data_IF_619079588623
#
_entry.id   IF_619079588623
#
_cell.length_a   1.000
_cell.length_b   1.000
_cell.length_c   1.000
_cell.angle_alpha   90.00
_cell.angle_beta   90.00
_cell.angle_gamma   90.00
#
_symmetry.space_group_name_H-M   'P 1'
#
loop_
_entity.id
_entity.type
_entity.pdbx_description
1 polymer ?
#
# COMPACT_ATOMS: atom_id res chain seq x y z
N UNK A 1 -0.83 -28.52 10.72
CA UNK A 1 -0.42 -28.54 9.29
C UNK A 1 0.22 -27.18 9.50
N UNK A 2 1.46 -27.04 8.30
CA UNK A 2 2.31 -25.93 8.20
C UNK A 2 1.49 -24.86 7.07
N UNK A 3 0.82 -24.03 7.02
CA UNK A 3 0.10 -23.12 5.95
C UNK A 3 0.96 -22.75 5.05
N UNK A 4 2.23 -23.25 5.05
CA UNK A 4 3.84 -22.69 4.38
C UNK A 4 3.46 -23.78 3.39
N UNK A 5 3.76 -23.43 1.83
CA UNK A 5 4.83 -24.48 1.42
C UNK A 5 6.36 -24.02 0.56
N UNK A 6 6.81 -25.09 0.17
CA UNK A 6 8.27 -24.53 -0.23
C UNK A 6 8.38 -24.71 -1.66
N UNK A 7 8.93 -23.90 -2.26
CA UNK A 7 9.14 -24.17 -3.58
C UNK A 7 10.30 -23.95 -4.13
N UNK A 8 11.44 -24.75 -4.57
CA UNK A 8 12.71 -24.91 -4.36
C UNK A 8 13.12 -24.61 -5.98
N UNK A 9 14.43 -23.78 -6.32
CA UNK A 9 14.50 -22.81 -7.56
C UNK A 9 16.08 -23.14 -7.87
N UNK A 10 16.06 -23.70 -8.81
CA UNK A 10 17.50 -24.17 -9.27
C UNK A 10 18.07 -22.86 -9.74
N UNK A 11 19.48 -22.91 -9.08
CA UNK A 11 20.33 -21.91 -9.17
C UNK A 11 19.79 -20.58 -8.43
N UNK A 12 19.09 -20.87 -7.63
CA UNK A 12 18.38 -19.66 -6.76
C UNK A 12 18.17 -20.16 -5.21
N UNK A 13 17.41 -19.48 -4.62
CA UNK A 13 17.23 -19.43 -3.21
C UNK A 13 15.74 -19.88 -3.09
N UNK A 14 15.66 -20.32 -2.54
CA UNK A 14 14.26 -21.08 -2.23
C UNK A 14 12.73 -20.22 -1.90
N UNK A 15 11.53 -20.36 -2.37
CA UNK A 15 10.38 -19.76 -2.03
C UNK A 15 8.92 -20.44 -1.15
N UNK A 16 9.14 -19.65 -0.03
CA UNK A 16 8.23 -19.64 1.01
C UNK A 16 6.58 -18.78 0.83
N UNK A 17 5.88 -19.94 0.64
CA UNK A 17 4.52 -19.35 0.14
C UNK A 17 3.60 -19.79 1.09
N UNK A 18 2.92 -18.77 1.45
CA UNK A 18 1.79 -18.73 2.11
C UNK A 18 0.38 -18.69 1.62
N UNK A 19 0.28 -19.25 0.13
CA UNK A 19 -0.96 -19.33 -0.75
C UNK A 19 -1.54 -20.75 -0.87
N UNK A 20 -1.82 -21.26 0.64
CA UNK A 20 -2.72 -22.91 0.53
C UNK A 20 -3.99 -22.13 0.37
N UNK A 21 -4.67 -22.88 -0.65
CA UNK A 21 -6.06 -22.90 -1.29
C UNK A 21 -6.16 -21.03 -1.88
N UNK A 22 -5.40 -20.40 -2.54
CA UNK A 22 -5.45 -19.49 -2.84
C UNK A 22 -4.33 -19.65 -4.16
N UNK A 23 -5.16 -19.09 -5.38
CA UNK A 23 -4.44 -19.33 -6.54
C UNK A 23 -3.12 -18.10 -6.60
N UNK A 24 -2.42 -18.44 -7.41
CA UNK A 24 -1.22 -18.07 -8.00
C UNK A 24 -1.11 -17.87 -9.47
N UNK A 25 -0.99 -16.77 -10.16
CA UNK A 25 -1.37 -16.76 -11.96
C UNK A 25 0.54 -16.95 -12.02
N UNK A 26 0.59 -17.66 -12.75
CA UNK A 26 1.97 -18.73 -14.16
C UNK A 26 2.62 -17.62 -14.13
N UNK A 27 2.44 -15.90 -14.54
CA UNK A 27 3.41 -14.92 -14.77
C UNK A 27 3.98 -14.34 -13.45
N UNK A 28 3.10 -14.36 -12.59
CA UNK A 28 3.16 -14.15 -11.23
C UNK A 28 4.57 -15.11 -10.29
N UNK A 29 4.04 -16.39 -10.63
CA UNK A 29 5.37 -17.34 -10.50
C UNK A 29 6.72 -17.26 -10.72
N UNK A 30 6.58 -17.07 -12.62
CA UNK A 30 8.25 -16.56 -13.42
C UNK A 30 8.44 -15.47 -12.30
N UNK A 31 7.88 -14.22 -11.97
CA UNK A 31 8.39 -13.00 -11.58
C UNK A 31 9.06 -13.49 -10.10
N UNK A 32 8.67 -14.62 -9.21
CA UNK A 32 8.95 -14.94 -8.18
C UNK A 32 10.58 -16.03 -8.21
N UNK A 33 9.75 -16.96 -9.40
CA UNK A 33 11.50 -18.03 -9.86
C UNK A 33 12.79 -16.73 -10.13
N UNK A 34 12.60 -15.18 -10.74
CA UNK A 34 13.32 -14.47 -11.70
C UNK A 34 14.22 -13.79 -10.02
N UNK A 35 13.17 -13.45 -9.29
CA UNK A 35 13.49 -12.87 -7.90
C UNK A 35 14.48 -13.55 -7.02
N UNK A 36 13.96 -14.66 -7.13
CA UNK A 36 15.11 -15.19 -6.02
C UNK A 36 16.44 -16.40 -6.64
N UNK A 37 17.05 -16.18 -8.04
CA UNK A 37 17.69 -16.26 -8.72
C UNK A 37 18.75 -14.94 -7.89
N UNK A 38 18.58 -13.81 -7.99
CA UNK A 38 19.22 -13.01 -7.55
C UNK A 38 20.51 -13.33 -6.66
N UNK A 39 21.63 -13.08 -6.39
CA UNK A 39 22.43 -13.88 -5.43
C UNK A 39 22.75 -13.13 -4.10
N UNK A 40 22.20 -12.13 -3.97
CA UNK A 40 22.35 -11.60 -2.68
C UNK A 40 20.84 -11.72 -2.14
N UNK A 41 20.00 -12.46 -2.40
CA UNK A 41 19.10 -12.84 -1.35
C UNK A 41 18.82 -13.92 -0.63
N UNK A 42 18.69 -13.09 0.80
CA UNK A 42 19.29 -13.95 2.09
C UNK A 42 17.96 -14.96 2.48
N UNK A 43 18.66 -15.94 2.50
CA UNK A 43 18.09 -17.47 2.64
C UNK A 43 16.65 -17.63 1.30
N UNK A 44 15.58 -16.96 1.85
CA UNK A 44 14.64 -17.18 1.04
C UNK A 44 13.77 -15.86 0.77
N UNK A 45 12.67 -15.93 -0.47
CA UNK A 45 11.78 -14.91 -0.06
C UNK A 45 10.35 -15.51 0.61
N UNK A 46 9.60 -14.59 0.76
CA UNK A 46 8.28 -15.23 1.32
C UNK A 46 7.36 -14.38 0.74
N UNK A 47 5.85 -14.86 0.26
CA UNK A 47 5.22 -14.61 -0.23
C UNK A 47 4.03 -15.05 0.07
N UNK A 48 3.20 -13.78 0.15
CA UNK A 48 1.89 -13.88 0.90
C UNK A 48 0.68 -13.96 -0.21
N UNK A 49 -0.11 -14.32 0.82
CA UNK A 49 -1.72 -15.37 -0.09
C UNK A 49 -2.10 -14.24 -1.10
N UNK A 50 -2.31 -12.81 -1.01
CA UNK A 50 -2.37 -11.85 -1.88
C UNK A 50 -1.63 -11.68 -2.75
N UNK A 51 -0.22 -12.59 -3.29
CA UNK A 51 0.51 -12.61 -4.24
C UNK A 51 -0.14 -12.25 -5.67
N UNK A 52 0.12 -11.60 -6.36
CA UNK A 52 0.14 -11.19 -7.74
C UNK A 52 0.53 -11.01 -8.86
N UNK A 53 0.61 -10.47 -10.41
CA UNK A 53 1.82 -10.29 -11.06
C UNK A 53 1.97 -8.16 -11.10
N UNK A 54 3.54 -7.91 -10.61
CA UNK A 54 3.90 -6.72 -10.50
C UNK A 54 4.94 -6.34 -11.24
N UNK A 55 5.34 -4.79 -11.46
CA UNK A 55 6.30 -4.45 -12.33
C UNK A 55 7.39 -4.67 -11.42
N UNK A 56 8.36 -5.33 -12.02
CA UNK A 56 10.13 -6.37 -11.86
C UNK A 56 9.80 -7.29 -11.12
N UNK A 57 9.20 -7.23 -9.62
CA UNK A 57 9.21 -8.33 -8.98
C UNK A 57 7.37 -8.54 -8.48
N UNK A 58 6.75 -9.25 -8.04
CA UNK A 58 5.21 -9.59 -7.50
C UNK A 58 4.87 -8.72 -6.56
N UNK A 59 3.65 -8.08 -6.25
CA UNK A 59 2.85 -7.89 -5.13
C UNK A 59 2.65 -8.46 -4.74
N UNK A 60 2.68 -8.22 -3.28
CA UNK A 60 2.61 -9.69 -2.20
C UNK A 60 4.07 -10.41 -1.78
N UNK A 61 4.98 -9.98 -1.48
CA UNK A 61 6.19 -9.98 -1.90
C UNK A 61 7.27 -9.71 -0.52
N UNK A 62 7.94 -10.67 0.33
CA UNK A 62 9.01 -9.68 0.95
C UNK A 62 10.65 -10.39 0.23
N UNK A 63 10.94 -9.66 -0.16
CA UNK A 63 11.87 -9.56 -0.35
C UNK A 63 13.51 -9.44 0.49
N UNK A 64 14.46 -10.46 0.87
CA UNK A 64 15.39 -9.67 1.99
C UNK A 64 16.50 -10.22 1.24
N UNK A 65 17.78 -8.77 1.58
CA UNK A 65 18.35 -8.87 0.22
C UNK A 65 19.89 -8.08 1.53
N UNK A 66 21.10 -8.98 1.35
CA UNK A 66 22.46 -8.50 1.62
C UNK A 66 22.91 -7.65 1.16
N UNK A 67 23.19 -6.39 1.03
CA UNK A 67 24.50 -5.46 0.48
C UNK A 67 23.66 -4.71 -0.79
N UNK A 68 22.56 -4.95 -0.85
CA UNK A 68 21.86 -4.59 -2.23
C UNK A 68 20.11 -4.17 -1.98
N UNK A 69 20.15 -3.34 -3.23
CA UNK A 69 18.92 -2.91 -3.39
C UNK A 69 18.09 -2.50 -4.10
N UNK A 70 16.69 -3.15 -4.90
CA UNK A 70 16.25 -3.35 -6.10
C UNK A 70 14.84 -2.36 -6.04
N UNK A 71 15.13 -1.45 -6.83
CA UNK A 71 14.44 0.03 -7.04
C UNK A 71 12.55 -0.80 -7.26
N UNK A 72 12.76 -1.47 -8.56
CA UNK A 72 11.10 -2.06 -8.67
C UNK A 72 11.02 -3.15 -7.97
N UNK A 73 11.37 -3.67 -7.22
CA UNK A 73 10.96 -4.11 -5.79
C UNK A 73 9.88 -3.72 -4.98
N UNK A 74 10.46 -2.23 -4.60
CA UNK A 74 9.68 -1.62 -3.85
C UNK A 74 8.58 -0.96 -4.19
N UNK A 75 8.77 -1.21 -5.93
CA UNK A 75 7.62 -0.68 -6.96
C UNK A 75 7.46 1.28 -6.47
N UNK A 76 6.67 2.19 -7.57
CA UNK A 76 6.85 3.37 -7.73
C UNK A 76 5.66 4.01 -7.02
N UNK A 77 4.66 3.24 -6.09
CA UNK A 77 3.91 3.99 -4.96
C UNK A 77 4.62 3.81 -3.69
N UNK A 78 5.34 4.34 -3.55
CA UNK A 78 6.76 4.34 -2.02
C UNK A 78 5.60 4.81 -1.00
N UNK A 79 5.89 4.24 -0.06
CA UNK A 79 5.33 4.59 1.10
C UNK A 79 3.86 4.46 1.21
N UNK A 80 3.12 3.63 -0.02
CA UNK A 80 1.68 3.46 0.00
C UNK A 80 1.51 2.71 1.62
N UNK A 81 0.29 2.83 1.79
CA UNK A 81 -0.09 2.20 3.43
C UNK A 81 -1.33 2.44 3.78
N UNK A 82 -1.40 1.97 5.25
CA UNK A 82 -3.35 2.17 5.36
C UNK A 82 -2.90 3.22 6.69
N UNK A 83 -4.15 3.65 7.39
CA UNK A 83 -4.15 4.08 8.46
C UNK A 83 -5.80 3.98 8.93
N UNK A 84 -5.67 3.39 10.34
CA UNK A 84 -7.45 3.51 10.91
C UNK A 84 -7.33 3.72 11.90
N UNK A 85 -8.51 4.67 12.11
CA UNK A 85 -8.93 5.16 13.95
C UNK A 85 -10.01 4.36 14.36
N UNK A 86 -10.34 3.79 15.34
CA UNK A 86 -11.35 3.72 15.95
C UNK A 86 -11.98 5.02 17.03
N UNK A 87 -13.37 5.15 17.21
CA UNK A 87 -13.84 5.88 17.32
C UNK A 87 -14.90 5.73 18.36
N UNK A 88 -15.21 6.89 19.35
CA UNK A 88 -16.64 6.25 20.56
C UNK A 88 -17.88 6.47 19.82
N UNK A 89 -18.52 6.22 18.29
CA UNK A 89 -19.47 6.62 17.79
C UNK A 89 -19.60 4.75 17.59
N UNK A 90 -21.27 4.80 17.61
CA UNK A 90 -21.36 3.44 17.45
C UNK A 90 -21.93 3.72 16.14
N UNK A 91 -22.79 2.57 14.96
CA UNK A 91 -23.93 2.83 14.30
C UNK A 91 -24.96 3.34 14.18
N UNK A 92 -25.71 3.58 15.56
CA UNK A 92 -26.88 3.73 15.91
C UNK A 92 -26.51 5.53 16.22
N UNK A 93 -25.22 6.43 15.86
CA UNK A 93 -24.59 7.31 15.88
C UNK A 93 -24.76 8.12 14.71
N UNK A 94 -24.42 7.09 13.70
CA UNK A 94 -24.59 7.46 11.89
C UNK A 94 -25.80 8.21 11.97
N UNK A 95 -26.07 8.93 10.59
CA UNK A 95 -27.05 9.71 9.77
C UNK A 95 -27.98 8.59 8.97
N UNK A 96 -28.81 8.15 8.90
CA UNK A 96 -30.08 7.09 8.16
C UNK A 96 -29.08 7.31 6.49
N UNK A 97 -29.30 8.20 6.29
CA UNK A 97 -28.57 8.65 5.38
C UNK A 97 -27.19 8.90 5.23
N UNK A 98 -26.18 8.12 4.50
CA UNK A 98 -24.97 8.26 4.61
C UNK A 98 -23.97 9.32 3.50
N UNK A 99 -24.51 9.86 2.57
CA UNK A 99 -24.67 10.70 1.21
C UNK A 99 -23.75 12.26 1.50
N UNK A 100 -24.28 12.24 2.90
CA UNK A 100 -23.69 13.61 3.12
C UNK A 100 -22.46 13.34 4.08
N UNK A 101 -22.40 12.63 4.58
CA UNK A 101 -20.91 11.98 5.67
C UNK A 101 -20.03 11.68 4.56
N UNK A 102 -20.15 10.74 3.21
CA UNK A 102 -19.62 10.64 2.38
C UNK A 102 -19.04 12.10 1.33
N UNK A 103 -20.40 12.99 0.86
CA UNK A 103 -19.37 14.11 0.42
C UNK A 103 -19.01 15.04 1.20
N UNK A 104 -19.23 15.39 2.43
CA UNK A 104 -18.47 16.15 3.22
C UNK A 104 -16.83 15.58 3.38
N UNK A 105 -16.55 13.90 3.56
CA UNK A 105 -15.16 13.63 3.28
C UNK A 105 -14.63 13.92 2.00
N UNK A 106 -15.06 13.82 0.54
CA UNK A 106 -14.81 14.11 -0.32
C UNK A 106 -14.70 15.68 -0.69
N UNK A 107 -15.32 16.62 -0.33
CA UNK A 107 -15.00 18.04 0.07
C UNK A 107 -13.73 18.04 1.31
N UNK A 108 -13.39 17.68 2.39
CA UNK A 108 -12.29 17.75 3.38
C UNK A 108 -11.05 16.96 2.41
N UNK A 109 -11.53 16.17 1.96
CA UNK A 109 -9.82 15.17 1.18
C UNK A 109 -10.37 15.79 -0.51
N UNK A 110 -9.03 16.38 -0.92
CA UNK A 110 -9.50 16.55 -2.68
C UNK A 110 -8.20 14.79 -3.12
N UNK A 111 -8.81 14.35 -4.18
CA UNK A 111 -8.30 13.54 -5.01
C UNK A 111 -7.29 13.83 -5.62
N UNK A 112 -6.75 14.87 -5.73
CA UNK A 112 -5.38 15.06 -6.37
C UNK A 112 -4.73 14.31 -7.39
N UNK A 113 -5.71 14.62 -8.41
CA UNK A 113 -6.07 13.95 -9.34
C UNK A 113 -5.19 14.77 -10.68
N UNK A 114 -4.14 14.76 -11.28
CA UNK A 114 -3.68 15.25 -12.30
C UNK A 114 -3.97 15.06 -13.91
N UNK A 115 -4.59 16.11 -14.39
CA UNK A 115 -5.28 15.60 -16.03
C UNK A 115 -4.63 16.74 -16.87
N UNK A 116 -3.52 15.99 -17.49
CA UNK A 116 -2.15 17.25 -18.41
C UNK A 116 -1.43 18.07 -18.03
N UNK A 117 -1.38 19.48 -18.39
CA UNK A 117 -0.71 20.43 -17.94
C UNK A 117 -1.56 21.12 -16.25
N UNK A 118 -2.67 20.92 -16.27
CA UNK A 118 -3.63 21.04 -14.76
C UNK A 118 -3.69 20.41 -13.88
N UNK A 119 -3.14 20.75 -12.95
CA UNK A 119 -3.42 19.79 -11.34
C UNK A 119 -4.58 19.97 -10.62
N UNK A 120 -5.97 19.70 -11.81
CA UNK A 120 -7.10 19.88 -10.64
C UNK A 120 -7.99 19.24 -9.65
N UNK A 121 -6.91 18.45 -9.08
CA UNK A 121 -7.35 17.73 -7.87
C UNK A 121 -6.36 18.06 -6.35
N UNK A 122 -5.36 18.84 -6.70
CA UNK A 122 -4.58 19.34 -5.57
C UNK A 122 -5.06 20.55 -4.91
N UNK A 123 -4.31 20.74 -4.00
CA UNK A 123 -4.87 22.36 -2.95
C UNK A 123 -4.87 23.40 -3.84
N UNK A 124 -5.39 23.98 -3.99
CA UNK A 124 -5.26 25.49 -4.70
C UNK A 124 -5.01 26.40 -3.78
N UNK A 125 -5.45 26.83 -2.76
CA UNK A 125 -4.91 27.34 -1.41
C UNK A 125 -4.31 25.86 -0.58
N UNK A 126 -3.45 25.85 -0.08
CA UNK A 126 -2.65 24.71 0.89
C UNK A 126 -2.97 24.69 2.56
N UNK A 127 -3.95 24.26 2.85
CA UNK A 127 -4.32 24.05 4.18
C UNK A 127 -2.69 24.38 5.03
N UNK A 128 -2.95 25.20 6.02
CA UNK A 128 -1.96 25.39 7.07
C UNK A 128 -1.06 24.49 7.62
N UNK A 129 -2.00 23.38 8.35
CA UNK A 129 -1.20 21.87 8.45
C UNK A 129 -0.54 21.15 7.64
N UNK A 130 -1.21 21.09 5.98
CA UNK A 130 -0.27 20.79 5.09
C UNK A 130 1.29 21.45 4.61
N UNK A 131 1.05 23.08 4.89
CA UNK A 131 2.08 24.05 4.83
C UNK A 131 3.04 24.06 5.91
N UNK A 132 2.60 23.49 7.35
CA UNK A 132 3.51 22.65 8.24
C UNK A 132 4.16 21.85 7.89
N UNK A 133 4.03 20.43 7.33
CA UNK A 133 3.96 19.55 7.50
C UNK A 133 5.27 19.10 6.38
N UNK A 134 4.99 19.83 5.41
CA UNK A 134 5.87 20.28 4.01
C UNK A 134 6.88 21.05 4.87
N UNK A 135 7.03 22.06 5.44
CA UNK A 135 8.27 22.64 5.95
C UNK A 135 8.87 21.52 6.90
N UNK A 136 8.66 20.94 7.48
CA UNK A 136 9.15 19.92 7.70
C UNK A 136 10.11 18.49 6.91
N UNK A 137 9.36 18.60 5.98
CA UNK A 137 10.59 17.97 4.79
C UNK A 137 10.65 18.63 3.54
N UNK A 138 10.73 19.71 3.39
CA UNK A 138 11.49 20.47 2.16
C UNK A 138 12.89 20.38 2.53
N UNK A 139 13.20 20.60 3.32
CA UNK A 139 14.80 20.57 4.18
C UNK A 139 15.71 19.56 3.45
N UNK A 140 14.99 18.44 3.25
CA UNK A 140 15.95 16.37 3.22
C UNK A 140 15.43 16.58 1.65
N UNK A 141 13.85 17.38 1.05
CA UNK A 141 13.35 17.15 -0.40
C UNK A 141 14.86 17.95 -0.96
N UNK A 142 14.56 19.21 -0.26
CA UNK A 142 16.19 19.91 -1.41
C UNK A 142 17.53 19.20 -1.34
N UNK A 143 17.93 18.25 -0.73
CA UNK A 143 19.29 17.52 -0.23
C UNK A 143 19.38 16.60 -1.37
N UNK A 144 18.08 15.78 -1.69
CA UNK A 144 17.63 15.15 -2.64
C UNK A 144 17.35 15.58 -4.25
N UNK A 145 17.12 16.79 -4.31
CA UNK A 145 16.92 18.02 -5.53
C UNK A 145 18.15 17.77 -6.11
N UNK A 146 19.01 18.24 -5.31
CA UNK A 146 20.41 18.86 -5.36
C UNK A 146 21.33 18.23 -6.07
N UNK A 147 21.31 16.65 -5.83
CA UNK A 147 21.40 15.26 -6.33
C UNK A 147 20.71 15.00 -7.87
N UNK A 148 19.73 15.06 -7.86
CA UNK A 148 18.76 14.39 -8.83
C UNK A 148 17.59 15.58 -8.86
N UNK A 149 18.27 16.58 -9.85
CA UNK A 149 17.23 17.90 -10.56
C UNK A 149 15.73 17.35 -11.35
N UNK A 150 15.76 16.34 -11.70
CA UNK A 150 14.31 15.78 -12.02
C UNK A 150 13.46 15.63 -11.25
N UNK A 151 12.98 15.81 -10.39
CA UNK A 151 12.43 15.36 -9.67
C UNK A 151 12.18 16.71 -8.51
N UNK A 152 12.71 18.16 -9.20
CA UNK A 152 12.08 19.23 -8.33
C UNK A 152 10.93 19.50 -8.91
N UNK A 153 10.54 18.91 -10.06
CA UNK A 153 9.06 19.36 -11.17
C UNK A 153 7.80 18.55 -10.64
N UNK A 154 8.00 17.73 -9.28
CA UNK A 154 6.87 17.61 -8.90
C UNK A 154 6.31 18.21 -7.65
N UNK A 155 4.73 17.77 -7.87
CA UNK A 155 3.96 19.17 -6.90
C UNK A 155 3.38 18.83 -5.47
N UNK A 156 4.29 18.93 -5.01
CA UNK A 156 4.58 17.77 -3.41
C UNK A 156 3.74 18.44 -2.38
N UNK A 157 4.19 19.97 -2.41
CA UNK A 157 3.39 20.89 -1.09
C UNK A 157 2.07 20.94 -1.39
N UNK A 158 1.40 20.72 -2.58
CA UNK A 158 0.06 21.17 -2.93
C UNK A 158 -0.57 19.29 -3.25
N UNK A 159 0.09 18.39 -3.07
CA UNK A 159 -0.41 17.31 -2.86
C UNK A 159 -0.27 16.96 -1.36
N UNK A 160 -0.02 17.56 -0.65
CA UNK A 160 0.50 16.48 0.83
C UNK A 160 -1.35 16.73 1.36
N UNK A 161 -1.58 15.82 2.44
CA UNK A 161 -3.13 15.47 2.27
C UNK A 161 -4.13 15.38 1.63
N UNK A 162 -3.87 15.08 0.09
CA UNK A 162 -4.67 14.13 -1.03
C UNK A 162 -4.57 12.82 -0.77
N UNK A 163 -5.83 12.41 -1.42
CA UNK A 163 -6.16 11.00 -1.38
C UNK A 163 -5.31 9.66 -2.39
N UNK A 164 -5.08 10.44 -3.74
CA UNK A 164 -4.73 9.67 -5.05
C UNK A 164 -5.59 9.00 -5.66
N UNK A 165 -5.56 8.26 -6.46
CA UNK A 165 -6.27 7.19 -7.95
C UNK A 165 -5.91 5.92 -7.87
N UNK A 166 -6.49 5.24 -8.56
CA UNK A 166 -6.84 3.62 -8.22
C UNK A 166 -7.16 3.26 -6.91
N UNK A 167 -6.63 2.36 -6.39
CA UNK A 167 -6.78 1.58 -5.51
C UNK A 167 -6.67 2.56 -3.91
N UNK A 168 -6.68 3.72 -3.87
CA UNK A 168 -6.96 4.51 -3.25
C UNK A 168 -7.84 4.72 -2.38
N UNK A 169 -8.41 4.89 -1.19
CA UNK A 169 -9.67 4.88 -1.18
C UNK A 169 -9.81 5.48 0.99
N UNK A 170 -10.93 5.91 0.93
CA UNK A 170 -11.32 6.06 2.56
C UNK A 170 -12.53 6.15 2.85
N UNK A 171 -12.66 5.13 3.98
CA UNK A 171 -13.95 4.21 4.50
C UNK A 171 -14.16 4.57 5.49
N UNK A 172 -15.31 4.74 5.82
CA UNK A 172 -16.06 4.46 7.11
C UNK A 172 -16.67 3.17 7.39
N UNK A 173 -16.50 2.70 8.31
CA UNK A 173 -16.43 0.95 8.82
C UNK A 173 -17.11 0.97 10.46
N UNK A 174 -17.82 -0.11 10.41
CA UNK A 174 -18.48 -1.14 11.32
C UNK A 174 -17.87 -2.21 11.70
N UNK A 175 -17.41 -2.29 13.49
CA UNK A 175 -16.51 -3.43 13.60
C UNK A 175 -17.63 -4.50 14.28
N UNK A 176 -17.60 -5.64 14.78
CA UNK A 176 -18.40 -6.75 14.89
C UNK A 176 -19.32 -6.36 16.58
N UNK A 177 -18.54 -5.05 16.84
CA UNK A 177 -19.29 -4.61 18.08
C UNK A 177 -20.61 -3.29 17.70
N UNK A 178 -20.66 -2.99 16.32
CA UNK A 178 -21.24 -1.68 15.29
C UNK A 178 -20.15 -0.48 16.03
N UNK A 179 -18.97 -0.22 16.62
CA UNK A 179 -18.18 0.54 16.77
C UNK A 179 -17.48 0.80 15.03
N UNK A 180 -17.55 2.18 15.10
CA UNK A 180 -17.47 2.81 13.86
C UNK A 180 -16.12 3.37 13.81
N UNK A 181 -14.93 2.71 12.86
CA UNK A 181 -14.23 3.20 11.98
C UNK A 181 -13.88 4.17 11.25
N UNK A 182 -12.85 5.06 10.84
CA UNK A 182 -12.07 5.71 9.83
C UNK A 182 -11.07 5.06 9.52
N UNK A 183 -11.10 4.91 8.29
CA UNK A 183 -10.13 3.48 7.80
C UNK A 183 -9.87 4.42 6.37
N UNK A 184 -8.08 4.88 6.00
CA UNK A 184 -7.50 5.13 4.54
C UNK A 184 -6.62 4.15 4.38
N UNK A 185 -6.50 4.22 2.68
CA UNK A 185 -5.16 3.66 1.97
C UNK A 185 -4.76 4.74 0.96
N UNK A 186 -3.45 5.02 0.99
CA UNK A 186 -3.01 6.19 0.25
C UNK A 186 -1.33 6.25 0.89
N UNK A 187 -0.59 6.76 -0.09
CA UNK A 187 0.68 6.63 -0.19
C UNK A 187 1.20 8.01 -0.98
N UNK A 188 2.29 8.05 -1.44
CA UNK A 188 3.77 9.47 -1.76
C UNK A 188 2.88 10.47 -2.55
N UNK A 189 2.15 9.79 -3.25
CA UNK A 189 1.73 10.81 -4.11
C UNK A 189 2.46 10.31 -5.48
N UNK A 190 3.07 11.51 -6.55
CA UNK A 190 3.34 11.90 -7.52
C UNK A 190 4.95 11.67 -7.38
N UNK A 191 5.54 12.33 -6.23
CA UNK A 191 6.73 12.75 -5.89
C UNK A 191 7.46 11.03 -5.61
N UNK A 192 6.43 9.71 -5.14
CA UNK A 192 7.80 8.95 -4.90
C UNK A 192 7.07 7.75 -6.12
N UNK A 193 6.18 7.86 -7.01
CA UNK A 193 6.65 7.37 -8.02
C UNK A 193 7.54 8.11 -9.29
N UNK A 194 7.53 9.74 -9.34
CA UNK A 194 8.68 10.11 -9.62
C UNK A 194 10.45 9.66 -8.99
N UNK A 195 10.40 9.79 -8.03
CA UNK A 195 11.29 8.81 -7.50
C UNK A 195 11.73 7.63 -8.11
N UNK A 196 10.72 6.55 -7.52
CA UNK A 196 10.37 5.36 -8.39
C UNK A 196 11.23 5.00 -9.76
N UNK A 197 10.63 5.92 -10.26
CA UNK A 197 10.68 5.32 -12.06
C UNK A 197 12.56 6.33 -12.47
N UNK A 198 13.04 7.41 -11.58
CA UNK A 198 14.21 7.83 -11.94
C UNK A 198 15.60 7.17 -11.40
N UNK A 199 14.86 5.77 -10.13
CA UNK A 199 16.18 5.08 -9.49
C UNK A 199 16.22 3.78 -10.02
N UNK A 200 15.01 2.85 -11.03
CA UNK A 200 14.76 2.10 -11.58
C UNK A 200 15.92 2.19 -12.96
N UNK A 201 15.53 3.62 -13.86
CA UNK A 201 16.53 4.10 -14.80
C UNK A 201 17.76 3.99 -14.01
N UNK A 202 17.80 4.54 -13.08
CA UNK A 202 19.73 4.88 -12.73
C UNK A 202 20.03 3.09 -12.56
N UNK A 203 19.71 2.31 -11.93
CA UNK A 203 19.86 1.21 -11.51
C UNK A 203 19.96 0.48 -12.96
N UNK A 204 19.33 0.40 -14.07
CA UNK A 204 19.23 0.31 -15.71
C UNK A 204 20.22 0.47 -15.70
N UNK A 205 20.63 1.55 -15.82
CA UNK A 205 21.58 2.38 -16.65
C UNK A 205 23.24 2.28 -15.96
N UNK A 206 23.64 2.08 -14.68
CA UNK A 206 24.37 1.18 -13.82
C UNK A 206 24.63 0.03 -13.85
N UNK A 207 23.56 -0.63 -14.63
CA UNK A 207 24.13 -2.17 -14.98
C UNK A 207 24.23 -2.51 -16.39
N UNK A 208 24.46 -1.54 -17.22
CA UNK A 208 24.35 -1.44 -18.86
C UNK A 208 24.87 -2.68 -19.38
N UNK A 209 25.85 -2.71 -18.72
CA UNK A 209 27.17 -3.66 -19.29
C UNK A 209 26.82 -5.04 -19.10
N UNK A 210 25.85 -5.70 -17.24
CA UNK A 210 25.54 -6.57 -16.80
C UNK A 210 24.09 -7.21 -17.31
N UNK A 211 23.51 -5.99 -17.52
CA UNK A 211 21.70 -6.58 -17.90
C UNK A 211 21.39 -7.56 -18.24
N UNK A 212 22.04 -7.77 -19.29
CA UNK A 212 21.64 -9.02 -19.85
C UNK A 212 21.96 -10.70 -19.28
N UNK A 213 22.35 -10.71 -17.98
CA UNK A 213 22.74 -11.55 -17.09
C UNK A 213 21.87 -11.69 -16.29
N UNK A 214 20.65 -10.45 -16.07
CA UNK A 214 19.79 -10.63 -15.37
C UNK A 214 18.89 -11.75 -15.41
N UNK A 215 17.91 -12.04 -14.59
CA UNK A 215 17.00 -13.06 -15.32
C UNK A 215 15.54 -12.19 -15.63
N UNK A 216 15.79 -10.75 -14.83
CA UNK A 216 14.51 -9.83 -15.89
C UNK A 216 15.21 -8.66 -15.64
N UNK A 217 15.24 -7.85 -16.51
CA UNK A 217 15.96 -6.38 -16.79
C UNK A 217 15.56 -5.25 -15.75
N UNK A 218 14.32 -5.98 -14.94
CA UNK A 218 13.68 -4.93 -14.19
C UNK A 218 14.17 -5.30 -12.77
N UNK A 219 15.24 -6.20 -12.35
CA UNK A 219 15.60 -6.44 -11.14
C UNK A 219 16.67 -5.44 -11.47
N UNK A 220 17.29 -5.13 -11.96
CA UNK A 220 18.46 -3.87 -11.45
C UNK A 220 18.75 -3.57 -10.26
N UNK A 221 19.77 -3.61 -9.81
CA UNK A 221 19.82 -3.32 -8.45
C UNK A 221 21.08 -2.43 -8.12
N UNK A 222 21.18 -1.84 -7.27
CA UNK A 222 22.10 -1.14 -6.47
C UNK A 222 22.94 -1.85 -5.27
N UNK A 223 24.05 -1.87 -5.42
CA UNK A 223 25.35 -2.54 -4.21
C UNK A 223 25.29 -1.71 -3.33
N UNK A 224 25.81 -1.80 -1.85
CA UNK A 224 25.73 -1.20 -1.05
C UNK A 224 27.34 -0.27 -1.41
N UNK A 225 27.71 0.82 -0.82
CA UNK A 225 28.53 1.51 -1.26
C UNK A 225 28.81 1.86 -3.21
N UNK A 226 27.64 1.86 -4.04
CA UNK A 226 27.73 1.95 -4.95
C UNK A 226 26.98 3.48 -4.98
N UNK A 227 27.71 4.40 -6.16
CA UNK A 227 27.07 5.91 -6.18
C UNK A 227 25.56 6.09 -5.80
N UNK A 228 24.69 5.58 -6.47
CA UNK A 228 23.33 5.64 -5.93
C UNK A 228 22.45 4.66 -5.21
N UNK A 229 23.22 4.17 -4.21
CA UNK A 229 22.32 3.31 -3.47
C UNK A 229 22.07 3.88 -2.31
N UNK A 230 22.84 4.99 -1.49
CA UNK A 230 22.32 6.07 -0.64
C UNK A 230 21.80 6.95 -0.83
N UNK A 231 22.27 7.22 -2.41
CA UNK A 231 20.98 8.11 -2.91
C UNK A 231 19.42 8.18 -2.90
N UNK A 232 19.00 6.24 -3.22
CA UNK A 232 18.29 5.65 -3.31
C UNK A 232 17.45 5.14 -1.96
N UNK A 233 18.08 5.33 -1.01
CA UNK A 233 17.91 4.70 0.70
C UNK A 233 17.03 6.01 1.53
N UNK A 234 18.12 7.03 0.98
CA UNK A 234 17.06 8.60 1.70
C UNK A 234 16.21 8.84 0.55
N UNK A 235 16.08 9.29 -0.63
CA UNK A 235 15.00 8.97 -0.99
C UNK A 235 13.64 8.34 -1.05
N UNK A 236 13.86 6.96 -0.64
CA UNK A 236 12.77 6.04 -0.31
C UNK A 236 12.19 6.50 1.19
N UNK A 237 13.25 6.23 1.67
CA UNK A 237 12.71 7.05 3.37
C UNK A 237 12.45 8.61 3.50
N UNK A 238 13.09 9.28 2.92
CA UNK A 238 11.92 10.62 2.64
C UNK A 238 10.55 10.58 2.02
N UNK A 239 10.38 9.78 0.56
CA UNK A 239 9.32 9.26 0.64
C UNK A 239 8.27 8.51 1.15
N UNK A 240 8.47 7.57 1.94
CA UNK A 240 7.73 6.56 3.16
C UNK A 240 7.34 8.03 4.37
N UNK A 241 8.31 8.50 4.49
CA UNK A 241 7.57 10.03 6.07
C UNK A 241 6.70 10.80 5.01
N UNK A 242 6.85 11.07 4.00
CA UNK A 242 6.16 11.71 3.05
C UNK A 242 4.18 11.43 3.48
N UNK A 243 4.12 10.20 2.75
CA UNK A 243 3.22 9.43 2.90
C UNK A 243 2.82 9.05 4.17
N UNK A 244 3.66 8.56 5.01
CA UNK A 244 2.88 8.70 6.37
C UNK A 244 2.11 10.44 6.78
N UNK A 245 2.86 11.20 6.47
CA UNK A 245 2.19 12.63 6.90
C UNK A 245 1.22 12.92 6.52
N UNK A 246 1.24 12.42 4.64
CA UNK A 246 -0.11 12.61 3.98
C UNK A 246 -1.34 11.84 4.59
N UNK A 247 -1.00 10.43 5.00
CA UNK A 247 -2.51 9.85 5.69
C UNK A 247 -2.75 10.04 6.92
N UNK A 248 -1.74 10.83 7.75
CA UNK A 248 -2.09 11.52 9.05
C UNK A 248 -3.43 12.68 8.49
N UNK A 249 -2.55 13.94 7.58
CA UNK A 249 -3.37 14.52 7.37
C UNK A 249 -4.66 14.21 6.76
N UNK A 250 -4.86 13.46 5.71
CA UNK A 250 -5.87 13.38 5.95
C UNK A 250 -7.06 12.54 6.64
N UNK A 251 -6.52 11.91 7.41
CA UNK A 251 -7.43 11.29 8.90
C UNK A 251 -7.86 12.28 9.64
N UNK A 252 -6.77 13.66 10.09
CA UNK A 252 -7.23 14.70 10.39
C UNK A 252 -8.35 15.35 9.80
N UNK A 253 -8.51 15.27 8.77
CA UNK A 253 -9.33 16.26 7.65
C UNK A 253 -10.95 15.53 7.37
N UNK A 254 -10.77 13.75 7.45
CA UNK A 254 -11.70 13.19 7.62
C UNK A 254 -12.47 13.00 9.07
N UNK A 255 -11.72 13.00 10.05
CA UNK A 255 -12.17 13.18 11.50
C UNK A 255 -13.11 14.50 11.23
N UNK A 256 -12.49 15.71 10.97
CA UNK A 256 -13.21 16.95 11.20
C UNK A 256 -14.19 17.08 10.41
N UNK A 257 -14.79 16.84 9.00
CA UNK A 257 -15.89 16.80 8.41
C UNK A 257 -16.78 15.61 8.88
N UNK A 258 -16.27 14.63 9.49
CA UNK A 258 -17.22 13.62 10.39
C UNK A 258 -18.06 14.34 11.05
N UNK A 259 -17.34 15.19 11.85
CA UNK A 259 -17.87 16.01 13.11
C UNK A 259 -18.90 16.80 13.06
N UNK A 260 -18.86 17.75 11.64
CA UNK A 260 -19.80 18.74 10.82
C UNK A 260 -20.92 17.97 10.83
N UNK A 261 -21.16 16.61 10.44
CA UNK A 261 -22.42 16.17 9.99
C UNK A 261 -22.68 14.98 11.05
N UNK A 262 -21.82 14.89 11.92
CA UNK A 262 -22.60 14.08 13.01
C UNK A 262 -22.91 14.57 13.91
N UNK A 263 -23.94 14.79 14.56
CA UNK A 263 -24.55 15.80 15.75
C UNK A 263 -24.42 15.51 17.00
N UNK A 264 -23.66 13.94 16.92
CA UNK A 264 -23.39 13.54 18.39
C UNK A 264 -21.61 14.00 18.68
N UNK A 265 -20.95 14.64 19.49
CA UNK A 265 -19.42 14.62 20.01
C UNK A 265 -18.80 13.35 19.90
N UNK A 266 -17.59 13.42 19.56
CA UNK A 266 -17.27 12.01 19.98
C UNK A 266 -15.38 12.18 20.07
N UNK A 267 -14.91 10.70 20.59
CA UNK A 267 -13.44 11.16 20.64
C UNK A 267 -13.09 10.29 19.22
N UNK A 268 -11.85 10.25 18.72
CA UNK A 268 -11.46 9.21 17.99
C UNK A 268 -9.96 9.27 18.14
N UNK A 269 -9.17 8.19 17.38
CA UNK A 269 -7.96 7.66 17.98
C UNK A 269 -7.97 6.61 19.29
N UNK A 270 -9.27 6.34 19.54
CA UNK A 270 -8.95 5.25 20.50
C UNK A 270 -8.39 4.27 20.53
N UNK A 271 -8.17 3.92 19.48
CA UNK A 271 -7.00 2.32 18.90
C UNK A 271 -6.92 2.73 17.31
N UNK A 272 -5.75 3.34 17.11
CA UNK A 272 -5.11 3.64 16.22
C UNK A 272 -4.27 3.01 15.55
N UNK A 273 -4.06 2.79 13.75
CA UNK A 273 -2.67 2.09 13.44
C UNK A 273 -2.95 2.38 11.94
N UNK A 274 -0.96 2.73 11.86
CA UNK A 274 -0.67 3.24 10.68
C UNK A 274 0.35 1.82 10.13
N UNK A 275 0.33 1.49 8.79
CA UNK A 275 1.04 0.51 8.62
C UNK A 275 1.48 1.06 6.95
N UNK A 276 2.49 1.04 6.31
CA UNK A 276 3.23 0.95 5.12
C UNK A 276 3.04 -0.39 4.57
N UNK A 277 3.27 -0.66 3.10
CA UNK A 277 3.15 -1.77 2.59
C UNK A 277 4.00 -2.03 1.05
N UNK A 278 4.21 -0.60 0.46
CA UNK A 278 5.42 -0.83 -0.03
C UNK A 278 6.48 0.25 0.74
N UNK A 279 7.93 -1.05 0.92
CA UNK A 279 9.00 0.30 1.59
C UNK A 279 10.46 -0.87 1.66
N UNK A 280 11.08 -0.22 2.27
CA UNK A 280 12.16 -1.23 2.16
C UNK A 280 13.02 -0.45 3.90
N UNK A 281 13.30 -1.41 4.64
CA UNK A 281 13.47 -1.18 6.19
C UNK A 281 14.84 -2.44 6.55
N UNK A 282 15.79 -2.06 6.68
CA UNK A 282 17.02 -2.90 7.55
C UNK A 282 16.53 -3.29 8.77
N UNK A 283 16.21 -4.56 9.04
CA UNK A 283 15.82 -4.88 10.07
C UNK A 283 16.48 -6.49 10.70
N UNK A 284 16.89 -7.13 11.52
CA UNK A 284 17.44 -7.98 11.89
C UNK A 284 16.59 -9.72 12.12
N UNK A 285 17.00 -10.20 11.29
CA UNK A 285 16.29 -11.46 11.11
C UNK A 285 17.26 -12.81 11.09
N UNK A 286 17.13 -13.88 11.48
CA UNK A 286 17.98 -14.64 12.06
C UNK A 286 19.57 -14.49 12.14
N UNK A 287 19.77 -13.52 13.21
CA UNK A 287 20.77 -13.17 13.30
C UNK A 287 21.82 -12.01 12.83
N UNK A 288 21.09 -11.85 11.47
CA UNK A 288 21.87 -10.87 10.44
C UNK A 288 20.81 -10.23 10.31
N UNK A 289 21.63 -8.69 9.74
CA UNK A 289 21.12 -7.48 9.53
C UNK A 289 21.06 -7.81 8.21
N UNK A 290 19.54 -7.29 7.55
CA UNK A 290 19.38 -7.24 6.26
C UNK A 290 18.22 -6.38 5.71
N UNK A 291 18.36 -5.95 4.36
CA UNK A 291 17.38 -5.11 3.82
C UNK A 291 16.13 -5.88 3.74
N UNK A 292 15.05 -5.45 4.35
CA UNK A 292 13.95 -6.27 3.81
C UNK A 292 13.20 -5.28 3.26
N UNK A 293 12.62 -5.67 1.77
CA UNK A 293 11.94 -4.66 0.79
C UNK A 293 10.32 -5.87 1.03
N UNK A 294 9.69 -4.96 1.42
CA UNK A 294 8.25 -5.10 1.25
C UNK A 294 7.41 -4.49 -0.19
N UNK A 295 6.84 -5.33 -0.82
CA UNK A 295 6.08 -4.97 -2.33
C UNK A 295 4.51 -5.31 -2.10
N UNK A 296 3.79 -4.39 -1.60
CA UNK A 296 2.20 -5.20 -1.22
C UNK A 296 2.21 -6.40 0.01
N UNK A 297 3.12 -6.08 1.03
CA UNK A 297 3.22 -6.60 2.27
C UNK A 297 3.14 -5.92 3.54
N UNK A 298 3.04 -5.95 4.65
CA UNK A 298 3.00 -5.52 5.82
C UNK A 298 3.48 -6.27 7.37
N UNK A 299 4.30 -5.06 8.05
CA UNK A 299 5.24 -5.86 8.51
C UNK A 299 4.22 -6.41 9.96
N UNK A 300 4.75 -6.95 10.30
CA UNK A 300 3.68 -8.26 11.51
C UNK A 300 4.58 -9.00 13.04
N UNK A 301 5.01 -7.95 13.01
CA UNK A 301 5.93 -8.08 14.59
C UNK A 301 5.25 -8.49 15.24
N UNK A 302 5.67 -9.39 16.03
CA UNK A 302 5.30 -9.80 17.32
C UNK A 302 4.44 -8.78 17.95
N UNK A 303 2.92 -8.75 18.37
CA UNK A 303 1.92 -7.78 18.87
C UNK A 303 1.77 -6.75 18.04
N UNK A 304 2.87 -6.23 16.62
CA UNK A 304 2.74 -4.66 16.26
C UNK A 304 0.93 -4.93 15.34
N UNK A 305 0.36 -4.08 15.65
CA UNK A 305 -1.00 -3.84 14.77
C UNK A 305 -0.54 -3.80 13.14
N UNK A 306 -1.73 -4.25 12.42
CA UNK A 306 -1.85 -4.04 10.81
C UNK A 306 -3.19 -4.01 10.05
N UNK A 307 -3.10 -3.58 9.18
CA UNK A 307 -4.85 -3.75 8.15
C UNK A 307 -4.35 -4.23 7.17
N UNK A 308 -5.51 -5.24 6.72
CA UNK A 308 -5.87 -5.93 5.79
C UNK A 308 -7.15 -5.91 5.00
N UNK A 309 -7.18 -4.89 4.14
CA UNK A 309 -8.59 -4.19 3.50
C UNK A 309 -8.72 -5.56 2.57
N UNK A 310 -10.13 -5.79 2.45
CA UNK A 310 -10.52 -6.68 1.22
C UNK A 310 -10.84 -5.39 0.13
N UNK A 311 -11.42 -6.21 -1.03
CA UNK A 311 -12.41 -4.49 -1.91
C UNK A 311 -13.37 -4.20 -1.47
N UNK A 312 -13.73 -3.11 -2.73
CA UNK A 312 -15.23 -2.39 -2.24
C UNK A 312 -16.27 -3.18 -2.13
N UNK A 313 -16.90 -3.11 -0.33
CA UNK A 313 -17.83 -4.27 -0.39
C UNK A 313 -17.61 -5.38 0.65
N UNK A 314 -16.59 -5.26 0.46
CA UNK A 314 -15.93 -6.93 1.20
C UNK A 314 -15.22 -6.06 2.61
N UNK A 315 -15.39 -7.24 3.46
CA UNK A 315 -14.49 -7.38 4.84
C UNK A 315 -12.97 -6.69 5.00
N UNK A 316 -12.61 -5.65 6.09
CA UNK A 316 -11.64 -5.41 6.05
C UNK A 316 -11.28 -5.95 7.50
N UNK A 317 -9.54 -5.58 8.09
CA UNK A 317 -9.24 -6.77 9.11
C UNK A 317 -8.55 -5.68 9.93
N UNK A 318 -8.53 -5.57 10.95
CA UNK A 318 -7.30 -4.98 11.93
C UNK A 318 -6.77 -6.17 12.74
N UNK A 319 -5.62 -6.63 12.31
CA UNK A 319 -4.65 -7.88 12.56
C UNK A 319 -3.87 -7.90 13.69
N UNK A 320 -3.04 -8.39 14.70
CA UNK A 320 -1.31 -8.64 15.44
C UNK A 320 -1.30 -9.47 14.74
N UNK A 321 0.23 -9.29 14.22
CA UNK A 321 1.29 -9.91 13.74
C UNK A 321 1.75 -10.87 15.03
N UNK A 322 1.81 -12.14 14.15
CA UNK A 322 2.08 -13.04 15.15
C UNK A 322 4.01 -13.30 15.50
N UNK A 323 4.81 -11.90 14.83
CA UNK A 323 5.98 -12.48 14.70
C UNK A 323 7.11 -13.42 13.82
N UNK A 324 5.90 -14.19 13.01
CA UNK A 324 6.78 -15.01 12.49
C UNK A 324 7.85 -15.28 11.33
N UNK A 325 9.13 -15.88 12.07
CA UNK A 325 10.65 -15.68 11.61
C UNK A 325 10.57 -16.07 10.09
N UNK A 326 9.99 -17.32 9.92
CA UNK A 326 10.09 -17.64 8.36
C UNK A 326 9.07 -16.42 7.06
N UNK A 327 8.04 -15.44 7.39
CA UNK A 327 8.19 -14.39 6.67
C UNK A 327 8.58 -13.83 7.03
N UNK A 328 9.67 -13.35 7.22
CA UNK A 328 10.33 -12.22 8.06
C UNK A 328 9.08 -10.96 8.92
N UNK A 329 8.58 -11.60 9.50
CA UNK A 329 7.30 -11.04 10.31
C UNK A 329 6.67 -10.22 9.25
N UNK A 330 6.29 -10.92 8.31
CA UNK A 330 5.19 -9.81 7.72
C UNK A 330 4.25 -10.59 6.91
N UNK A 331 3.08 -10.02 6.63
CA UNK A 331 1.72 -10.54 5.99
C UNK A 331 1.47 -10.15 4.54
N UNK A 332 -0.08 -10.54 4.44
CA UNK A 332 -0.39 -9.84 3.33
C UNK A 332 -0.68 -8.08 3.49
N UNK A 333 -1.01 -6.98 2.52
CA UNK A 333 -1.34 -6.03 2.43
C UNK A 333 -2.72 -5.81 2.41
N UNK A 334 -3.60 -6.79 1.56
CA UNK A 334 -4.96 -6.59 1.19
C UNK A 334 -5.99 -7.81 0.26
N UNK A 335 -6.13 -7.98 -0.17
CA UNK A 335 -6.84 -8.99 -0.85
C UNK A 335 -6.27 -9.37 -1.77
N UNK A 336 -5.61 -8.58 -2.62
CA UNK A 336 -4.70 -8.70 -4.18
C UNK A 336 -5.52 -9.28 -5.36
N UNK A 337 -5.28 -8.40 -6.18
CA UNK A 337 -6.03 -9.05 -7.67
C UNK A 337 -5.88 -10.02 -8.35
N UNK A 338 -7.16 -10.50 -8.99
CA UNK A 338 -7.15 -11.75 -9.62
C UNK A 338 -6.92 -11.09 -11.17
N UNK A 339 -6.81 -9.97 -11.90
CA UNK A 339 -7.20 -9.26 -13.08
C UNK A 339 -6.57 -7.73 -13.37
N UNK A 340 -5.89 -7.49 -14.39
CA UNK A 340 -5.82 -5.98 -14.26
C UNK A 340 -6.93 -5.13 -14.43
N UNK A 341 -7.10 -4.09 -14.02
CA UNK A 341 -7.60 -2.55 -14.26
C UNK A 341 -8.68 -2.51 -15.60
N UNK A 342 -7.85 -2.46 -16.36
CA UNK A 342 -7.96 -2.56 -18.01
C UNK A 342 -8.71 -3.85 -18.42
N UNK A 343 -8.31 -5.06 -17.77
CA UNK A 343 -9.53 -6.09 -17.89
C UNK A 343 -10.49 -5.97 -17.16
N UNK A 344 -11.08 -5.57 -15.67
CA UNK A 344 -11.88 -5.25 -14.68
C UNK A 344 -12.74 -4.43 -15.92
N UNK A 345 -12.28 -3.35 -16.44
CA UNK A 345 -13.30 -2.65 -17.43
C UNK A 345 -14.03 -2.98 -18.21
N UNK A 346 -13.11 -4.03 -19.11
CA UNK A 346 -13.79 -4.92 -20.18
C UNK A 346 -14.85 -5.76 -20.14
N UNK A 347 -14.55 -6.43 -18.60
CA UNK A 347 -15.63 -7.65 -18.14
C UNK A 347 -16.93 -7.28 -17.49
N UNK A 348 -16.60 -5.93 -16.52
CA UNK A 348 -17.71 -5.59 -15.94
C UNK A 348 -18.14 -4.33 -16.24
N UNK A 349 -19.24 -4.49 -15.58
CA UNK A 349 -20.78 -3.17 -16.00
C UNK A 349 -21.00 -1.91 -14.49
N UNK A 350 -20.96 -1.04 -15.10
CA UNK A 350 -21.88 -0.18 -13.69
C UNK A 350 -23.08 -0.51 -13.06
N UNK A 351 -23.45 -2.06 -13.77
CA UNK A 351 -24.80 -2.71 -12.77
C UNK A 351 -23.90 -3.42 -12.14
N UNK A 352 -23.01 -3.82 -12.70
CA UNK A 352 -22.32 -4.82 -11.83
C UNK A 352 -21.80 -4.10 -10.64
N UNK A 353 -21.37 -3.54 -10.16
CA UNK A 353 -20.64 -2.60 -9.73
C UNK A 353 -21.77 -2.14 -8.38
N UNK A 354 -22.94 -1.70 -9.14
CA UNK A 354 -24.16 -1.25 -7.92
C UNK A 354 -24.39 -1.95 -7.52
N UNK A 355 -24.61 -3.33 -7.91
CA UNK A 355 -24.88 -4.85 -7.49
C UNK A 355 -23.95 -5.18 -6.21
N UNK A 356 -22.62 -5.39 -6.53
CA UNK A 356 -21.55 -5.70 -5.65
C UNK A 356 -21.69 -5.28 -4.62
N UNK A 357 -21.79 -3.46 -4.44
CA UNK A 357 -21.55 -2.17 -3.66
C UNK A 357 -23.23 -1.95 -2.59
N UNK A 358 -24.34 -2.58 -2.77
CA UNK A 358 -25.42 -2.02 -2.56
C UNK A 358 -25.62 -1.65 -1.40
N UNK A 359 -24.85 -2.19 -0.43
CA UNK A 359 -24.82 -2.09 0.88
C UNK A 359 -23.91 -0.92 1.31
N UNK A 360 -23.52 -0.45 0.28
CA UNK A 360 -22.20 0.71 1.13
C UNK A 360 -22.86 1.89 0.06
N UNK A 361 -22.69 2.87 0.86
CA UNK A 361 -22.45 4.36 -0.16
C UNK A 361 -21.03 4.52 -0.50
N UNK A 362 -20.89 4.75 -1.49
CA UNK A 362 -20.25 4.51 -2.67
C UNK A 362 -20.49 5.09 -4.38
N UNK A 363 -19.97 5.88 -4.95
CA UNK A 363 -19.57 6.32 -6.48
C UNK A 363 -19.83 4.88 -7.20
N UNK A 364 -20.91 4.75 -8.03
CA UNK A 364 -21.39 3.96 -8.98
C UNK A 364 -21.96 4.11 -10.00
N UNK A 365 -20.49 4.59 -10.71
CA UNK A 365 -20.17 4.92 -12.30
C UNK A 365 -19.08 4.52 -12.44
N UNK A 366 -18.82 4.61 -14.27
CA UNK A 366 -17.91 4.04 -14.74
C UNK A 366 -16.39 4.02 -14.25
N UNK A 367 -16.18 5.15 -13.64
CA UNK A 367 -14.95 5.55 -13.16
C UNK A 367 -14.05 4.53 -12.32
N UNK A 368 -15.15 3.95 -11.30
CA UNK A 368 -14.57 2.80 -10.13
C UNK A 368 -14.27 1.67 -10.74
N UNK A 369 -15.11 0.85 -11.65
CA UNK A 369 -14.90 -0.29 -12.35
C UNK A 369 -13.95 -1.00 -12.16
N UNK A 370 -12.64 -0.41 -12.34
CA UNK A 370 -11.61 -1.23 -12.60
C UNK A 370 -11.18 -1.39 -10.82
N UNK A 371 -11.75 -1.09 -9.99
CA UNK A 371 -12.04 -1.76 -8.63
C UNK A 371 -12.85 -2.18 -8.15
N UNK A 372 -13.64 -2.78 -9.06
CA UNK A 372 -14.85 -3.89 -8.73
C UNK A 372 -14.85 -5.02 -7.30
N UNK A 373 -15.16 -5.53 -6.63
CA UNK A 373 -15.14 -6.67 -5.84
C UNK A 373 -14.17 -7.97 -6.76
N UNK A 374 -15.07 -8.18 -7.68
CA UNK A 374 -14.91 -9.32 -8.72
C UNK A 374 -13.51 -9.31 -9.05
N UNK A 375 -13.00 -8.48 -9.63
CA UNK A 375 -11.48 -8.05 -9.58
C UNK A 375 -10.64 -8.52 -8.39
N UNK A 376 -10.71 -8.94 -7.20
CA UNK A 376 -9.59 -9.26 -6.36
C UNK A 376 -10.01 -10.77 -5.67
N UNK A 377 -9.41 -11.17 -5.01
CA UNK A 377 -9.17 -12.34 -4.07
C UNK A 377 -10.43 -12.68 -3.76
N UNK A 378 -10.78 -13.67 -3.08
CA UNK A 378 -11.69 -13.27 -2.14
C UNK A 378 -10.76 -13.48 -0.50
N UNK A 379 -11.23 -12.53 0.04
CA UNK A 379 -10.29 -12.10 0.93
C UNK A 379 -10.41 -12.97 2.38
N UNK A 380 -11.37 -13.77 2.69
CA UNK A 380 -11.51 -14.54 3.61
C UNK A 380 -10.53 -16.22 3.19
N UNK A 381 -10.84 -16.54 2.46
CA UNK A 381 -9.04 -17.33 1.68
C UNK A 381 -8.52 -16.94 1.99
N UNK A 382 -7.71 -15.24 1.78
CA UNK A 382 -6.72 -14.74 1.80
C UNK A 382 -6.16 -14.77 3.48
N UNK A 383 -7.13 -14.56 4.46
CA UNK A 383 -6.56 -14.37 6.08
C UNK A 383 -6.87 -16.10 6.39
N UNK A 384 -7.39 -16.94 5.54
CA UNK A 384 -7.39 -18.54 6.17
C UNK A 384 -5.98 -18.68 5.61
N UNK A 385 -5.60 -18.27 4.77
CA UNK A 385 -3.72 -18.97 4.34
C UNK A 385 -2.54 -18.49 5.23
N UNK A 386 -3.19 -17.56 5.75
CA UNK A 386 -2.27 -16.77 6.76
C UNK A 386 -2.37 -16.70 8.27
N UNK A 387 -2.80 -17.72 8.95
CA UNK A 387 -3.03 -17.84 10.44
C UNK A 387 -2.19 -18.03 11.27
N UNK A 388 -0.84 -18.14 10.58
CA UNK A 388 -0.07 -18.38 11.83
C UNK A 388 1.03 -16.78 11.62
N UNK A 389 0.95 -15.87 10.66
CA UNK A 389 1.22 -14.46 10.65
C UNK A 389 0.50 -13.75 11.48
N UNK A 390 -0.67 -13.71 11.89
CA UNK A 390 -1.69 -13.01 12.09
C UNK A 390 -2.91 -13.40 12.65
N UNK A 391 -3.17 -12.77 13.84
CA UNK A 391 -4.45 -13.32 14.66
C UNK A 391 -5.42 -11.80 14.20
N UNK A 392 -6.16 -12.27 14.26
CA UNK A 392 -7.80 -11.24 13.34
C UNK A 392 -8.30 -10.60 15.23
N UNK A 393 -8.00 -8.81 15.02
CA UNK A 393 -8.67 -8.49 16.38
C UNK A 393 -10.08 -7.85 15.86
N UNK A 394 -10.37 -7.46 14.70
CA UNK A 394 -11.62 -7.04 14.50
C UNK A 394 -12.00 -7.16 13.12
N UNK A 395 -13.40 -7.29 12.25
CA UNK A 395 -13.55 -7.54 11.28
C UNK A 395 -14.49 -6.42 11.36
N UNK A 396 -13.86 -5.66 10.18
CA UNK A 396 -14.36 -4.25 9.65
C UNK A 396 -15.54 -4.69 8.09
N UNK A 397 -16.65 -4.08 8.41
CA UNK A 397 -18.02 -3.81 7.30
C UNK A 397 -17.71 -2.33 6.98
N UNK A 398 -17.76 -2.10 6.05
CA UNK A 398 -18.00 -0.80 5.34
C UNK A 398 -19.39 -0.37 5.00
N UNK A 399 -19.89 0.74 5.20
CA UNK A 399 -20.61 1.74 5.56
C UNK A 399 -20.86 3.20 4.25
N UNK A 400 -19.44 3.42 4.33
CA UNK A 400 -19.32 4.68 3.27
C UNK A 400 -17.84 4.01 2.63
N UNK A 401 -17.45 4.59 1.23
CA UNK A 401 -16.06 4.38 0.59
C UNK A 401 -16.19 5.30 -0.12
N UNK A 402 -15.16 6.11 -0.15
CA UNK A 402 -14.59 7.45 -1.06
C UNK A 402 -13.62 6.42 -2.10
N UNK A 403 -13.93 7.15 -3.51
CA UNK A 403 -12.93 6.72 -4.47
C UNK A 403 -12.03 8.13 -4.66
N UNK A 404 -10.85 7.76 -5.24
CA UNK A 404 -10.22 8.94 -6.05
C UNK A 404 -10.05 8.82 -7.44
#
# INVERSE_FOLDING_TARGET
MKDMNILEVAGGKPIKLWTQGVPVEEEARQQLLNTAKMPFIFKHLAVMPDVHLGKGSTIGSVIPTLGAIIPAAVGVDIGCGMIAARTSLVAADLPDNLHGLRSAIEQAVPHGKTFGRRDRGAWHEVPEAADQAWKALAGRFKAITDKHPRLEKTNNRQHLGTLGTGNHFIEVCLDEADRVWFMLHSGSRGVGNAIGNLFIELAKADMRQHIANLPDKDLAYFEEGSRHFDDYVEAVGWAQDFARQNRALMMHAVIEAARQVIRKPFEANLEAVDCHHNYVQKERHFGQEVLVTRKGAVSAQKGQLGIIPGSMGAKSFIVRGLGNQEAFCSCSHGAGRTMSRTKAKKVFSVADQARATAHVECRKDADVIDEIPMAYKDIDRVMGAQRELVEVLHTLRQVVCVKG
#
